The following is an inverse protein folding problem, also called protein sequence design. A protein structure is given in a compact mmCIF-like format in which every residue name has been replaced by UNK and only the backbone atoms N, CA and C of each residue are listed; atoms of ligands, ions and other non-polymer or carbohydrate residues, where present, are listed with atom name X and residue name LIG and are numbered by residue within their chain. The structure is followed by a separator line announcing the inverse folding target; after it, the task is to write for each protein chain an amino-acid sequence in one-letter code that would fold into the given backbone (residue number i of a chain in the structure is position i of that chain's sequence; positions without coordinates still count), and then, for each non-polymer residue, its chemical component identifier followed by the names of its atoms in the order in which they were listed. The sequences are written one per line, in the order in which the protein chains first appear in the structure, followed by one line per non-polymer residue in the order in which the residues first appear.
data_IF_699163014704
#
_entry.id   IF_699163014704
#
_cell.length_a   1.000
_cell.length_b   1.000
_cell.length_c   1.000
_cell.angle_alpha   90.00
_cell.angle_beta   90.00
_cell.angle_gamma   90.00
#
_symmetry.space_group_name_H-M   'P 1'
#
loop_
_entity.id
_entity.type
_entity.pdbx_description
1 polymer ?
#
# COMPACT_ATOMS: atom_id res chain seq x y z
N UNK A 1 -26.91 13.08 0.09
CA UNK A 1 -25.87 13.33 1.45
C UNK A 1 -24.81 12.36 1.55
N UNK A 2 -23.79 13.07 0.93
CA UNK A 2 -22.17 12.44 0.88
C UNK A 2 -21.64 12.46 2.73
N UNK A 3 -22.18 11.23 2.97
CA UNK A 3 -21.13 11.02 4.58
C UNK A 3 -19.67 11.35 4.57
N UNK A 4 -19.48 12.25 4.84
CA UNK A 4 -17.77 12.74 5.38
C UNK A 4 -17.32 11.74 6.04
N UNK A 5 -16.70 10.99 5.38
CA UNK A 5 -15.60 10.12 6.22
C UNK A 5 -15.00 10.86 7.60
N UNK A 6 -14.78 10.51 8.34
CA UNK A 6 -14.15 11.47 9.47
C UNK A 6 -13.05 10.74 8.85
N UNK A 7 -12.02 12.03 8.74
CA UNK A 7 -10.76 11.16 8.17
C UNK A 7 -10.12 11.52 9.99
N UNK A 8 -9.89 10.30 10.64
CA UNK A 8 -9.08 10.23 12.09
C UNK A 8 -7.59 10.77 11.65
N UNK A 9 -7.25 11.45 12.19
CA UNK A 9 -6.15 12.29 12.36
C UNK A 9 -5.36 13.28 13.37
N UNK A 10 -4.37 13.54 13.37
CA UNK A 10 -3.51 14.11 13.95
C UNK A 10 -3.40 16.08 13.87
N UNK A 11 -3.95 17.06 13.54
CA UNK A 11 -3.62 18.17 13.06
C UNK A 11 -2.39 18.71 13.73
N UNK A 12 -1.37 19.20 12.46
CA UNK A 12 -0.43 19.93 12.68
C UNK A 12 0.03 20.83 11.93
N UNK A 13 -0.19 21.76 12.77
CA UNK A 13 -0.50 23.38 11.56
C UNK A 13 -1.74 22.54 10.35
N UNK A 14 -1.64 23.51 9.20
CA UNK A 14 -2.75 22.88 8.35
C UNK A 14 -2.81 21.55 7.85
N UNK A 15 -1.66 20.77 8.09
CA UNK A 15 -1.94 19.09 7.88
C UNK A 15 -2.66 18.42 9.22
N UNK A 16 -3.36 17.54 8.38
CA UNK A 16 -4.22 16.69 9.11
C UNK A 16 -3.20 15.14 8.55
N UNK A 17 -2.69 14.70 10.03
CA UNK A 17 -1.55 13.77 10.11
C UNK A 17 -2.71 12.37 10.37
N UNK A 18 -2.83 11.38 9.29
CA UNK A 18 -3.58 10.04 9.74
C UNK A 18 -2.44 8.98 8.99
N UNK A 19 -2.79 8.23 10.18
CA UNK A 19 -2.10 6.83 9.24
C UNK A 19 -3.62 5.79 8.96
N UNK A 20 -3.24 5.29 7.84
CA UNK A 20 -3.87 4.07 7.08
C UNK A 20 -3.94 2.73 8.44
N UNK A 21 -2.84 2.47 9.20
CA UNK A 21 -3.40 1.73 9.80
C UNK A 21 -3.49 1.90 11.50
N UNK A 22 -4.01 3.21 11.21
CA UNK A 22 -4.94 3.14 12.68
C UNK A 22 -4.21 4.06 13.76
N UNK A 23 -3.11 3.98 13.83
CA UNK A 23 -2.07 4.50 14.87
C UNK A 23 -1.73 6.44 14.47
N UNK A 24 -2.16 6.88 15.46
CA UNK A 24 -2.25 8.71 15.11
C UNK A 24 -0.81 9.02 15.68
N UNK A 25 0.25 9.97 15.21
CA UNK A 25 1.00 10.43 15.65
C UNK A 25 1.05 11.00 17.32
N UNK A 26 1.49 10.90 17.77
CA UNK A 26 1.46 11.95 19.07
C UNK A 26 2.38 13.23 19.64
N UNK A 27 1.83 14.36 19.28
CA UNK A 27 2.88 15.28 19.05
C UNK A 27 3.41 15.83 20.80
N UNK A 28 4.62 16.03 20.39
CA UNK A 28 5.62 16.58 21.19
C UNK A 28 6.00 17.70 21.57
N UNK A 29 6.14 17.95 22.64
CA UNK A 29 6.61 19.63 23.16
C UNK A 29 7.46 20.28 22.46
N UNK A 30 8.36 19.50 22.00
CA UNK A 30 9.36 19.86 20.84
C UNK A 30 9.05 20.06 19.42
N UNK A 31 7.56 19.59 19.32
CA UNK A 31 6.93 19.50 18.18
C UNK A 31 7.12 18.60 17.13
N UNK A 32 8.11 17.63 17.45
CA UNK A 32 8.26 16.27 16.57
C UNK A 32 6.87 15.67 16.60
N UNK A 33 6.56 14.89 15.24
CA UNK A 33 6.15 14.00 15.80
C UNK A 33 6.53 12.15 16.22
N UNK A 34 5.73 11.77 17.10
CA UNK A 34 6.12 10.24 17.59
C UNK A 34 4.94 9.17 17.20
N UNK A 35 5.30 7.81 16.97
CA UNK A 35 4.35 6.76 16.98
C UNK A 35 4.68 5.68 17.51
N UNK A 36 3.54 4.86 17.91
CA UNK A 36 3.93 3.52 18.41
C UNK A 36 3.77 2.55 17.33
N UNK A 37 5.41 2.02 16.81
CA UNK A 37 5.02 0.80 16.12
C UNK A 37 4.44 -0.27 15.89
N UNK A 38 4.16 -0.68 15.05
CA UNK A 38 3.52 -2.33 15.32
C UNK A 38 4.80 -3.07 15.70
N UNK A 39 4.13 -4.19 16.49
CA UNK A 39 4.63 -5.05 17.12
C UNK A 39 4.36 -6.37 16.87
N UNK A 40 5.46 -7.47 16.64
CA UNK A 40 4.73 -8.76 16.77
C UNK A 40 5.40 -9.41 17.95
N UNK A 41 5.09 -10.48 18.42
CA UNK A 41 5.52 -11.05 19.75
C UNK A 41 6.47 -11.88 19.73
N UNK A 42 7.62 -12.09 20.53
CA UNK A 42 8.11 -11.64 21.74
C UNK A 42 8.18 -9.81 21.75
N UNK A 43 8.38 -9.13 20.22
CA UNK A 43 8.43 -7.48 20.58
C UNK A 43 9.70 -7.32 19.18
N UNK A 44 8.90 -7.92 17.83
CA UNK A 44 10.08 -8.01 16.71
C UNK A 44 8.64 -6.89 15.80
N UNK A 45 9.48 -6.52 14.93
CA UNK A 45 9.16 -5.57 13.91
C UNK A 45 8.35 -6.01 12.66
N UNK A 46 9.02 -7.09 12.53
CA UNK A 46 8.12 -8.14 11.48
C UNK A 46 7.53 -8.99 11.40
N UNK A 47 6.95 -9.76 10.85
CA UNK A 47 5.80 -10.78 11.48
C UNK A 47 6.67 -12.19 10.81
N UNK A 48 7.51 -12.07 9.95
CA UNK A 48 8.49 -13.27 10.10
C UNK A 48 9.56 -13.59 10.88
N UNK A 49 9.37 -13.10 11.70
CA UNK A 49 10.42 -12.73 13.13
C UNK A 49 9.47 -13.47 14.38
N UNK A 50 8.37 -13.41 14.02
CA UNK A 50 7.25 -13.10 14.63
C UNK A 50 7.20 -14.68 15.67
N UNK A 51 7.21 -15.00 16.95
CA UNK A 51 6.38 -16.23 17.57
C UNK A 51 5.18 -16.27 17.12
N UNK A 52 4.79 -17.43 16.76
CA UNK A 52 3.71 -18.27 16.60
C UNK A 52 3.20 -19.23 18.05
N UNK A 53 2.25 -18.22 18.85
CA UNK A 53 1.19 -19.08 19.62
C UNK A 53 -0.05 -19.97 18.76
N UNK A 54 0.57 -21.24 19.77
CA UNK A 54 -0.76 -22.11 19.37
C UNK A 54 -1.19 -22.64 20.74
N UNK A 55 -2.94 -21.98 20.65
CA UNK A 55 -3.56 -22.62 21.70
C UNK A 55 -4.73 -23.82 21.15
N UNK A 56 -4.34 -24.40 22.25
CA UNK A 56 -5.75 -25.64 21.94
C UNK A 56 -7.10 -25.01 22.45
N UNK A 57 -8.44 -25.78 22.34
CA UNK A 57 -9.62 -25.83 22.63
C UNK A 57 -10.04 -25.53 24.10
N UNK A 58 -9.92 -24.20 24.50
CA UNK A 58 -10.16 -23.82 25.71
C UNK A 58 -9.05 -23.80 26.64
N UNK A 59 -7.76 -23.89 25.93
CA UNK A 59 -6.50 -23.61 26.58
C UNK A 59 -6.41 -21.53 26.77
N UNK A 60 -6.45 -21.73 28.00
CA UNK A 60 -5.71 -19.80 28.71
C UNK A 60 -4.25 -19.92 28.52
N UNK A 61 -3.76 -18.55 28.06
CA UNK A 61 -2.62 -18.82 28.23
C UNK A 61 -2.23 -17.24 28.24
N UNK A 62 -1.75 -17.07 29.89
CA UNK A 62 -1.26 -15.55 30.32
C UNK A 62 -0.01 -15.28 29.91
N UNK A 63 0.63 -13.99 30.65
CA UNK A 63 2.00 -13.82 30.61
C UNK A 63 2.45 -13.68 29.35
N UNK A 64 1.70 -12.91 27.83
CA UNK A 64 1.91 -12.48 26.39
C UNK A 64 1.99 -11.42 26.60
N UNK A 65 3.40 -10.66 26.93
CA UNK A 65 3.51 -9.28 27.04
C UNK A 65 3.81 -8.78 26.00
N UNK A 66 3.30 -7.59 25.78
CA UNK A 66 3.93 -6.66 24.29
C UNK A 66 4.82 -5.26 24.69
N UNK A 67 5.38 -5.20 24.86
CA UNK A 67 6.23 -3.31 24.98
C UNK A 67 5.87 -2.80 23.42
N UNK A 68 5.24 -1.54 23.59
CA UNK A 68 5.22 -0.83 22.26
C UNK A 68 6.12 0.58 22.56
N UNK A 69 7.21 0.73 22.24
CA UNK A 69 7.78 1.81 22.56
C UNK A 69 7.36 3.13 21.50
N UNK A 70 7.30 4.07 21.79
CA UNK A 70 7.02 5.25 21.35
C UNK A 70 8.34 5.67 20.15
N UNK A 71 8.21 5.70 19.32
CA UNK A 71 9.66 5.80 18.17
C UNK A 71 9.50 7.19 17.47
N UNK A 72 10.72 7.80 17.53
CA UNK A 72 10.74 8.72 16.67
C UNK A 72 10.83 8.98 15.32
N UNK A 73 9.95 10.40 14.31
CA UNK A 73 9.15 10.02 13.26
C UNK A 73 10.47 11.03 12.55
N UNK A 74 10.33 11.16 11.05
CA UNK A 74 10.71 11.38 10.23
C UNK A 74 9.79 11.67 9.04
N UNK A 75 10.13 12.87 7.88
CA UNK A 75 9.06 13.56 6.95
C UNK A 75 9.80 12.74 5.70
N UNK A 76 9.02 12.06 4.73
CA UNK A 76 9.81 11.98 3.35
C UNK A 76 8.82 12.28 2.26
N UNK A 77 9.36 13.18 1.45
CA UNK A 77 8.74 14.04 0.50
C UNK A 77 8.91 13.66 -0.86
N UNK A 78 8.26 13.71 -1.83
CA UNK A 78 8.62 13.57 -3.33
C UNK A 78 8.05 13.54 -4.44
N UNK A 79 8.44 12.63 -5.39
CA UNK A 79 7.67 12.92 -6.62
C UNK A 79 7.45 11.58 -7.32
N UNK A 80 5.98 11.21 -7.73
CA UNK A 80 6.94 10.46 -8.40
C UNK A 80 6.14 10.56 -10.28
N UNK A 81 6.94 9.98 -10.97
CA UNK A 81 7.35 9.96 -12.39
C UNK A 81 6.62 8.75 -13.29
N UNK A 82 6.18 9.11 -13.96
CA UNK A 82 5.75 7.76 -15.04
C UNK A 82 6.46 7.94 -16.23
N UNK A 83 6.12 7.46 -17.46
CA UNK A 83 6.85 7.65 -18.69
C UNK A 83 6.21 8.93 -19.66
N UNK A 84 5.52 9.46 -18.93
CA UNK A 84 4.71 10.33 -19.47
C UNK A 84 4.66 12.33 -18.87
N UNK A 85 5.47 11.97 -17.60
CA UNK A 85 5.52 12.88 -16.81
C UNK A 85 4.97 12.16 -15.42
N UNK A 86 4.26 13.43 -14.15
CA UNK A 86 3.89 12.70 -12.68
C UNK A 86 2.77 12.29 -13.19
N UNK A 87 2.92 11.52 -11.78
CA UNK A 87 1.43 10.66 -11.88
C UNK A 87 0.94 10.65 -10.52
N UNK A 88 -0.30 11.26 -10.55
CA UNK A 88 -1.38 11.88 -9.62
C UNK A 88 -2.11 10.46 -9.20
N UNK A 89 -2.54 10.38 -7.85
CA UNK A 89 -3.64 9.62 -7.24
C UNK A 89 -3.13 8.21 -7.19
N UNK A 90 -1.95 7.70 -7.21
CA UNK A 90 -1.36 6.59 -7.01
C UNK A 90 -0.78 6.72 -5.63
N UNK A 91 -0.81 5.30 -5.24
CA UNK A 91 -0.65 4.85 -3.61
C UNK A 91 0.95 4.74 -3.48
N UNK A 92 1.74 5.96 -2.33
CA UNK A 92 2.63 5.62 -2.34
C UNK A 92 2.55 4.81 -0.72
N UNK A 93 3.53 3.23 -0.46
CA UNK A 93 3.90 2.81 0.54
C UNK A 93 4.79 1.91 1.06
N UNK A 94 5.09 2.51 2.03
CA UNK A 94 6.32 2.05 3.22
C UNK A 94 6.16 0.91 3.88
N UNK A 95 7.27 0.13 3.76
CA UNK A 95 7.08 -1.33 4.34
C UNK A 95 8.37 -1.60 4.95
N UNK A 96 8.48 -2.78 5.68
CA UNK A 96 9.63 -3.11 5.95
C UNK A 96 10.32 -3.46 5.30
N UNK A 97 11.93 -3.56 5.03
CA UNK A 97 12.56 -4.06 4.10
C UNK A 97 12.75 -5.59 4.09
N UNK A 98 12.39 -6.42 5.55
CA UNK A 98 12.64 -7.52 5.73
C UNK A 98 11.43 -8.42 5.11
N UNK A 99 10.34 -7.87 5.34
CA UNK A 99 9.25 -8.72 4.52
C UNK A 99 9.18 -8.66 2.71
N UNK A 100 9.55 -10.12 2.89
CA UNK A 100 9.42 -10.70 1.93
C UNK A 100 8.46 -10.60 0.89
N UNK A 101 7.87 -10.56 -0.47
CA UNK A 101 7.21 -9.94 -1.47
C UNK A 101 5.79 -10.85 -1.52
N UNK A 102 5.69 -12.58 -0.39
CA UNK A 102 5.14 -13.58 -0.69
C UNK A 102 4.06 -13.27 0.02
N UNK A 103 3.82 -12.44 1.15
CA UNK A 103 2.45 -12.58 1.85
C UNK A 103 1.90 -10.84 1.93
N UNK A 104 0.37 -11.18 1.34
CA UNK A 104 -0.03 -10.07 1.23
C UNK A 104 -0.50 -9.52 2.66
N UNK A 105 -0.03 -9.88 3.31
CA UNK A 105 -0.41 -9.27 4.59
C UNK A 105 0.74 -8.24 5.32
N UNK A 106 1.61 -8.11 4.37
CA UNK A 106 2.63 -7.11 4.93
C UNK A 106 1.73 -5.95 5.08
N UNK A 107 2.17 -5.42 6.55
CA UNK A 107 1.75 -4.04 7.11
C UNK A 107 2.30 -3.04 6.85
N UNK A 108 1.76 -1.79 5.92
CA UNK A 108 2.01 -0.72 5.34
C UNK A 108 2.48 0.04 6.79
N UNK A 109 3.65 0.82 7.19
CA UNK A 109 4.23 1.31 8.37
C UNK A 109 3.54 2.90 7.79
N UNK A 110 3.93 3.47 6.92
CA UNK A 110 3.01 4.45 6.29
C UNK A 110 2.75 4.49 4.84
N UNK A 111 1.83 5.10 4.51
CA UNK A 111 1.17 5.49 3.26
C UNK A 111 0.55 7.02 3.06
N UNK A 112 0.95 7.31 1.45
CA UNK A 112 0.38 8.63 0.73
C UNK A 112 -0.45 8.29 -0.44
N UNK A 113 -1.29 9.34 -0.94
CA UNK A 113 -1.59 9.42 -2.09
C UNK A 113 -0.93 10.71 -2.77
N UNK A 114 -0.54 9.89 -3.97
CA UNK A 114 0.30 11.56 -5.22
C UNK A 114 -0.95 12.81 -5.33
N UNK A 115 -0.52 13.82 -5.28
CA UNK A 115 -1.53 15.05 -5.45
C UNK A 115 -1.33 14.85 -6.94
N UNK A 116 -2.24 15.43 -7.83
CA UNK A 116 -2.34 16.09 -8.97
C UNK A 116 -0.88 15.94 -9.79
N UNK A 117 0.22 16.73 -10.15
CA UNK A 117 1.19 17.04 -9.96
C UNK A 117 1.90 15.85 -9.84
N UNK A 118 2.07 14.92 -9.43
CA UNK A 118 2.65 13.60 -8.91
C UNK A 118 3.43 13.51 -7.54
N UNK A 119 3.20 14.89 -6.41
CA UNK A 119 3.72 15.51 -5.28
C UNK A 119 3.32 14.33 -4.21
N UNK A 120 4.21 13.52 -3.00
CA UNK A 120 3.51 13.04 -1.76
C UNK A 120 4.39 13.46 -0.58
N UNK A 121 3.69 13.45 0.43
CA UNK A 121 4.52 13.82 1.84
C UNK A 121 4.15 12.38 2.61
N UNK A 122 4.72 12.33 3.60
CA UNK A 122 4.44 10.94 4.20
C UNK A 122 5.13 11.62 5.71
N UNK A 123 4.26 13.32 6.54
CA UNK A 123 4.98 13.36 7.51
C UNK A 123 5.04 13.01 8.48
N UNK A 124 5.47 11.64 8.68
CA UNK A 124 5.47 10.40 9.91
C UNK A 124 5.67 9.20 9.92
N UNK A 125 7.26 8.96 9.23
CA UNK A 125 7.53 7.46 9.15
C UNK A 125 8.53 7.44 10.15
N UNK A 126 8.19 6.22 10.92
CA UNK A 126 9.52 5.71 12.20
C UNK A 126 10.78 5.76 11.48
N UNK A 127 11.80 5.86 11.92
CA UNK A 127 12.63 5.48 11.84
C UNK A 127 13.26 4.38 11.43
N UNK A 128 14.16 3.95 10.95
CA UNK A 128 14.47 2.59 10.30
C UNK A 128 14.74 2.05 8.45
N UNK A 129 14.39 0.78 8.56
CA UNK A 129 14.82 0.36 7.34
C UNK A 129 13.60 -0.27 6.31
N UNK A 130 12.88 0.37 5.19
CA UNK A 130 12.44 0.18 4.72
C UNK A 130 12.83 0.26 3.08
N UNK A 131 11.82 -0.45 2.39
CA UNK A 131 11.34 -0.08 0.99
C UNK A 131 10.19 0.52 0.87
N UNK A 132 10.36 1.86 0.01
CA UNK A 132 9.16 2.87 -0.51
C UNK A 132 8.45 2.26 -1.78
N UNK A 133 7.37 1.81 -2.29
CA UNK A 133 6.93 0.98 -2.99
C UNK A 133 5.34 1.89 -3.54
N UNK A 134 5.48 2.50 -5.14
CA UNK A 134 4.44 2.83 -5.82
C UNK A 134 3.92 1.62 -6.63
N UNK A 135 2.61 0.91 -6.63
CA UNK A 135 1.97 0.27 -7.80
C UNK A 135 1.03 1.43 -8.60
N UNK A 136 0.77 0.98 -9.58
CA UNK A 136 0.07 1.50 -10.48
C UNK A 136 -0.95 0.42 -11.52
N UNK A 137 -2.04 -0.18 -11.34
CA UNK A 137 -2.71 -1.22 -11.76
C UNK A 137 -3.11 -1.02 -13.09
N UNK A 138 -2.53 -1.51 -14.45
CA UNK A 138 -3.92 -1.77 -15.09
C UNK A 138 -5.21 -1.09 -15.06
N UNK A 139 -6.05 -0.57 -15.95
CA UNK A 139 -6.90 -0.56 -16.07
C UNK A 139 -7.79 -1.25 -17.01
N UNK A 140 -8.10 -2.26 -16.96
CA UNK A 140 -8.84 -2.88 -18.82
C UNK A 140 -10.37 -2.20 -18.97
N UNK A 141 -9.93 -1.74 -20.25
CA UNK A 141 -11.01 -1.30 -20.64
C UNK A 141 -11.88 -2.18 -20.59
N UNK A 142 -13.08 -1.40 -20.48
CA UNK A 142 -14.60 -1.77 -20.34
C UNK A 142 -15.03 -2.60 -21.84
N UNK A 143 -15.36 -3.85 -22.07
CA UNK A 143 -15.71 -4.40 -23.13
C UNK A 143 -16.90 -3.83 -23.50
N UNK A 144 -16.84 -3.45 -25.30
CA UNK A 144 -18.08 -2.36 -25.57
C UNK A 144 -19.49 -3.40 -25.46
N UNK A 145 -19.55 -4.43 -25.44
CA UNK A 145 -20.63 -5.07 -25.27
C UNK A 145 -21.36 -5.30 -24.00
N UNK A 146 -20.43 -4.71 -22.68
CA UNK A 146 -20.94 -4.59 -21.36
C UNK A 146 -21.25 -2.98 -21.35
N UNK A 147 -20.56 -1.94 -22.37
CA UNK A 147 -21.01 -0.67 -22.11
C UNK A 147 -22.38 -0.59 -23.04
N UNK A 148 -22.20 -1.29 -23.50
CA UNK A 148 -24.00 -1.02 -24.35
C UNK A 148 -25.46 -1.45 -23.56
N UNK A 149 -24.87 -2.39 -22.82
CA UNK A 149 -25.70 -2.74 -21.52
C UNK A 149 -26.22 -1.71 -20.93
N UNK A 150 -25.56 -1.22 -20.11
CA UNK A 150 -25.41 0.42 -18.95
C UNK A 150 -26.36 1.35 -20.00
N UNK A 151 -27.17 2.30 -18.56
CA UNK A 151 -28.18 3.41 -19.35
C UNK A 151 -27.45 4.31 -19.85
N UNK A 152 -27.78 5.41 -20.68
CA UNK A 152 -27.47 6.46 -20.98
C UNK A 152 -26.47 7.35 -19.93
N UNK A 153 -27.12 7.70 -18.84
CA UNK A 153 -26.58 8.81 -17.65
C UNK A 153 -25.52 7.88 -17.42
N UNK A 154 -24.98 6.63 -17.06
CA UNK A 154 -24.39 5.72 -16.52
C UNK A 154 -22.93 5.48 -17.51
N UNK A 155 -23.74 5.91 -18.81
CA UNK A 155 -22.19 5.67 -19.59
C UNK A 155 -21.87 7.14 -19.48
N UNK A 156 -22.11 8.10 -20.11
CA UNK A 156 -21.65 9.72 -19.61
C UNK A 156 -20.66 9.22 -17.85
N UNK A 157 -21.32 8.88 -17.51
CA UNK A 157 -20.50 8.58 -15.87
C UNK A 157 -19.02 8.41 -16.01
N UNK A 158 -19.34 7.22 -16.67
CA UNK A 158 -18.29 6.54 -17.24
C UNK A 158 -17.57 6.40 -17.87
N UNK A 159 -17.98 6.99 -19.45
CA UNK A 159 -16.84 7.92 -20.17
C UNK A 159 -15.61 7.99 -20.36
N UNK A 160 -14.54 8.45 -19.38
CA UNK A 160 -13.33 8.31 -19.05
C UNK A 160 -12.87 7.24 -18.27
N UNK A 161 -13.78 6.31 -17.85
CA UNK A 161 -13.35 5.09 -17.53
C UNK A 161 -13.81 4.13 -18.69
N UNK A 162 -14.02 4.38 -19.82
CA UNK A 162 -14.35 3.18 -20.86
C UNK A 162 -13.89 3.28 -21.62
N UNK A 163 -12.48 4.49 -21.93
CA UNK A 163 -11.39 3.85 -23.02
C UNK A 163 -10.39 4.62 -21.67
N UNK A 164 -9.83 3.85 -20.94
CA UNK A 164 -8.36 4.16 -20.74
C UNK A 164 -7.42 4.44 -21.60
N UNK A 165 -7.00 5.30 -21.61
CA UNK A 165 -5.38 5.80 -22.06
C UNK A 165 -4.43 4.57 -22.08
N UNK A 166 -3.33 4.89 -23.51
CA UNK A 166 -2.18 4.03 -23.32
C UNK A 166 -1.60 3.68 -21.97
N UNK A 167 -1.43 4.79 -20.50
CA UNK A 167 -0.79 4.44 -19.98
C UNK A 167 -2.14 4.01 -18.62
N UNK A 168 -2.92 3.96 -18.77
CA UNK A 168 -4.55 3.17 -18.25
C UNK A 168 -4.33 1.55 -18.08
N UNK A 169 -3.83 1.37 -19.56
CA UNK A 169 -3.66 -0.43 -19.90
C UNK A 169 -2.08 -1.01 -19.28
N UNK A 170 -1.52 -0.46 -18.88
CA UNK A 170 -0.11 -0.94 -18.33
C UNK A 170 -0.04 -1.04 -16.63
N UNK A 171 0.44 -1.76 -16.00
CA UNK A 171 0.26 -1.79 -14.41
C UNK A 171 1.93 -1.07 -14.62
N UNK A 172 1.97 -0.21 -13.57
CA UNK A 172 3.71 0.60 -13.97
C UNK A 172 3.70 0.36 -11.97
N UNK A 173 5.14 -0.05 -11.50
CA UNK A 173 5.63 -0.24 -10.73
C UNK A 173 7.18 1.15 -10.18
N UNK A 174 7.13 0.94 -9.31
CA UNK A 174 8.53 1.70 -8.12
C UNK A 174 9.09 1.04 -7.30
N UNK A 175 10.04 0.45 -6.82
CA UNK A 175 10.71 0.30 -5.86
C UNK A 175 12.06 0.75 -5.47
N UNK A 176 12.23 1.39 -4.45
CA UNK A 176 13.49 1.56 -3.73
C UNK A 176 13.46 1.85 -2.67
N UNK A 177 14.80 0.94 -2.00
CA UNK A 177 15.18 0.78 -0.80
C UNK A 177 15.53 2.13 0.06
N UNK A 178 14.68 2.53 1.59
CA UNK A 178 14.85 3.53 2.19
C UNK A 178 15.53 3.74 3.46
N UNK A 179 16.09 3.23 3.58
CA UNK A 179 16.94 3.48 5.06
C UNK A 179 16.50 5.14 5.74
N UNK A 180 15.61 5.53 6.67
CA UNK A 180 15.18 6.34 7.64
C UNK A 180 16.15 6.85 8.79
N UNK A 181 17.02 7.51 8.45
CA UNK A 181 17.64 7.80 9.87
C UNK A 181 17.51 9.94 9.93
N UNK A 182 16.87 10.64 9.12
CA UNK A 182 16.63 11.97 8.99
C UNK A 182 15.69 11.78 8.18
N UNK A 183 14.97 13.28 8.31
CA UNK A 183 14.14 13.76 7.22
C UNK A 183 14.82 13.79 5.28
N UNK A 184 13.73 13.24 4.52
CA UNK A 184 14.32 12.67 2.78
C UNK A 184 13.06 13.86 2.10
N UNK A 185 13.78 15.05 1.68
CA UNK A 185 13.03 15.46 0.35
C UNK A 185 13.72 15.50 -1.15
N UNK A 186 12.72 15.27 -1.93
CA UNK A 186 12.90 15.65 -3.37
C UNK A 186 13.23 13.91 -3.45
N UNK A 187 12.32 12.97 -3.13
CA UNK A 187 12.58 12.12 -3.38
C UNK A 187 12.11 11.69 -4.59
N UNK A 188 12.61 11.00 -6.09
CA UNK A 188 12.56 10.76 -7.60
C UNK A 188 11.87 8.80 -7.17
N UNK A 189 10.58 8.70 -7.46
CA UNK A 189 10.10 7.59 -7.60
C UNK A 189 9.57 7.51 -9.14
N UNK A 190 10.33 6.51 -9.79
CA UNK A 190 10.21 6.42 -11.34
C UNK A 190 9.81 4.93 -11.75
N UNK A 191 8.34 5.20 -12.08
CA UNK A 191 7.62 3.94 -12.68
C UNK A 191 7.71 3.20 -13.76
N UNK A 192 8.40 2.49 -13.68
CA UNK A 192 8.70 1.34 -15.15
C UNK A 192 7.72 0.82 -15.44
N UNK A 193 7.40 -0.25 -16.54
CA UNK A 193 6.52 -1.09 -16.04
C UNK A 193 7.16 -2.36 -15.99
N UNK A 194 6.14 -3.50 -15.37
CA UNK A 194 6.53 -4.66 -15.38
C UNK A 194 6.68 -5.54 -16.28
N UNK A 195 7.67 -6.81 -16.02
CA UNK A 195 7.59 -8.26 -16.47
C UNK A 195 6.48 -9.10 -16.58
N UNK A 196 6.04 -9.50 -18.24
CA UNK A 196 4.72 -10.33 -18.18
C UNK A 196 5.38 -11.75 -17.96
N UNK A 197 4.32 -12.15 -17.51
CA UNK A 197 4.62 -13.97 -17.71
C UNK A 197 3.18 -13.85 -17.99
N UNK A 198 3.55 -14.83 -19.37
CA UNK A 198 2.41 -15.74 -19.93
C UNK A 198 2.81 -17.45 -19.51
N UNK A 199 1.35 -18.04 -19.83
CA UNK A 199 1.52 -19.54 -19.56
C UNK A 199 -0.07 -19.91 -19.69
N UNK A 200 0.08 -21.24 -19.60
CA UNK A 200 -1.29 -22.07 -19.37
C UNK A 200 -1.04 -23.63 -18.18
N UNK A 201 -2.22 -23.51 -18.17
CA UNK A 201 -2.10 -24.71 -16.99
C UNK A 201 -2.59 -26.02 -17.75
N UNK A 202 -1.88 -26.99 -17.35
CA UNK A 202 -2.03 -28.30 -17.80
C UNK A 202 -2.20 -29.49 -16.44
N UNK A 203 -3.72 -29.74 -16.26
CA UNK A 203 -3.72 -30.75 -15.63
C UNK A 203 -3.73 -31.81 -16.03
N UNK A 204 -3.10 -32.78 -14.85
CA UNK A 204 -2.80 -34.51 -15.27
C UNK A 204 -3.82 -34.88 -14.53
N UNK A 205 -4.58 -36.32 -15.21
CA UNK A 205 -5.83 -36.83 -14.38
C UNK A 205 -6.75 -36.57 -15.18
N UNK A 206 -7.57 -37.94 -15.48
CA UNK A 206 -8.51 -38.64 -16.02
C UNK A 206 -9.94 -37.85 -15.84
N UNK A 207 -9.97 -36.74 -14.65
CA UNK A 207 -11.25 -36.49 -14.58
C UNK A 207 -11.29 -34.66 -15.54
N UNK A 208 -12.05 -34.33 -15.60
CA UNK A 208 -12.48 -32.84 -15.79
C UNK A 208 -12.36 -31.84 -15.02
N UNK A 209 -11.08 -31.10 -15.92
CA UNK A 209 -10.33 -30.15 -14.94
C UNK A 209 -11.38 -29.06 -14.54
N UNK A 210 -10.49 -28.78 -13.35
CA UNK A 210 -11.39 -27.62 -12.27
C UNK A 210 -11.79 -26.44 -12.77
N UNK A 211 -12.35 -25.62 -12.76
CA UNK A 211 -12.57 -24.48 -13.12
C UNK A 211 -11.44 -23.29 -12.92
N UNK A 212 -10.97 -22.68 -14.02
CA UNK A 212 -9.49 -22.14 -13.93
C UNK A 212 -9.70 -20.44 -12.90
N UNK A 213 -11.07 -19.96 -12.70
CA UNK A 213 -11.29 -19.17 -11.63
C UNK A 213 -11.01 -19.38 -9.89
N UNK A 214 -10.61 -20.79 -9.84
CA UNK A 214 -10.19 -21.33 -8.69
C UNK A 214 -8.59 -21.41 -8.41
N UNK A 215 -8.22 -20.97 -9.32
CA UNK A 215 -6.52 -21.51 -9.70
C UNK A 215 -5.89 -20.38 -9.23
N UNK A 216 -5.29 -19.88 -8.30
CA UNK A 216 -4.02 -18.52 -8.14
C UNK A 216 -2.46 -19.05 -8.11
N UNK A 217 -1.84 -18.48 -9.39
CA UNK A 217 -0.56 -18.77 -9.17
C UNK A 217 0.20 -17.38 -8.58
N UNK A 218 1.18 -17.83 -7.40
CA UNK A 218 2.24 -17.14 -6.71
C UNK A 218 3.55 -17.25 -7.21
N UNK A 219 4.07 -16.25 -7.85
CA UNK A 219 5.42 -15.90 -8.25
C UNK A 219 6.37 -15.22 -7.16
#
# INVERSE_FOLDING_TARGET
SGGAMLQNGVRVGDLLVGTQSGQLPVPQADGRLRVYTTRFYPGVDVPSQAAILTLGSGEERGNIDLALPLSPTVSVSGVVMGPMGPVGGVGVRVRHAAETLVQDQSVDVASATTRADGTFLLPAVPTGNYVIRVMRNARPAIPAAQLAMLPAEMKSALGAMANPGPMDAMTLFAELPLPLERDVAGLALTLTTGATVSGHFEFDGAGAPPPVQGVSVAL
#
